data_IF_233257323838
#
_entry.id   IF_233257323838
#
_cell.length_a   1.000
_cell.length_b   1.000
_cell.length_c   1.000
_cell.angle_alpha   90.00
_cell.angle_beta   90.00
_cell.angle_gamma   90.00
#
_symmetry.space_group_name_H-M   'P 1'
#
loop_
_entity.id
_entity.type
_entity.pdbx_description
1 polymer ?
#
# COMPACT_ATOMS: atom_id res chain seq x y z
N UNK A 1 -6.54 -15.78 -6.49
CA UNK A 1 -6.80 -14.38 -6.87
C UNK A 1 -5.65 -13.56 -6.66
N UNK A 2 -5.48 -12.58 -7.57
CA UNK A 2 -4.79 -11.56 -7.10
C UNK A 2 -4.96 -10.44 -7.34
N UNK A 3 -4.48 -9.55 -6.82
CA UNK A 3 -4.37 -7.71 -6.89
C UNK A 3 -3.20 -7.38 -7.21
N UNK A 4 -3.21 -5.69 -7.66
CA UNK A 4 -1.74 -4.95 -7.65
C UNK A 4 -2.52 -3.95 -6.78
N UNK A 5 -1.80 -3.49 -6.39
CA UNK A 5 -1.60 -2.25 -5.39
C UNK A 5 -1.07 -1.10 -5.58
N UNK A 6 -1.37 -0.18 -6.14
CA UNK A 6 -0.73 0.88 -7.06
C UNK A 6 0.14 2.17 -5.27
N UNK A 7 0.81 2.94 -5.68
CA UNK A 7 0.99 3.41 -4.71
C UNK A 7 0.60 4.78 -3.51
N UNK A 8 -0.55 5.01 -4.36
CA UNK A 8 -1.81 5.59 -4.10
C UNK A 8 -2.50 4.73 -2.90
N UNK A 9 -2.92 3.86 -3.33
CA UNK A 9 -3.73 2.55 -2.55
C UNK A 9 -2.64 2.19 -1.33
N UNK A 10 -1.41 1.89 -1.26
CA UNK A 10 -0.72 1.72 -0.19
C UNK A 10 -0.45 3.13 0.65
N UNK A 11 -0.36 4.19 0.28
CA UNK A 11 0.15 5.68 0.86
C UNK A 11 -0.99 5.73 1.57
N UNK A 12 -2.73 5.78 1.27
CA UNK A 12 -3.83 6.16 1.69
C UNK A 12 -3.87 5.07 2.89
N UNK A 13 -3.81 3.44 3.03
CA UNK A 13 -3.16 2.35 3.99
C UNK A 13 -2.44 3.08 4.82
N UNK A 14 -1.39 3.41 4.75
CA UNK A 14 -0.49 4.00 6.05
C UNK A 14 -0.84 5.10 6.57
N UNK A 15 -1.87 5.91 5.71
CA UNK A 15 -2.08 7.42 6.55
C UNK A 15 -3.30 7.39 7.07
N UNK A 16 -4.39 5.86 7.04
CA UNK A 16 -5.39 6.32 7.90
C UNK A 16 -6.75 7.20 6.98
N UNK A 17 -6.41 7.25 5.56
CA UNK A 17 -6.88 8.23 4.55
C UNK A 17 -8.07 7.20 3.97
N UNK A 18 -9.36 8.08 3.56
CA UNK A 18 -10.16 7.47 3.01
C UNK A 18 -9.82 6.46 1.37
N UNK A 19 -10.15 4.88 1.86
CA UNK A 19 -9.82 3.78 1.60
C UNK A 19 -8.92 2.66 2.10
N UNK A 20 -8.28 3.27 3.10
CA UNK A 20 -7.80 3.08 4.30
C UNK A 20 -7.93 0.88 4.69
N UNK A 21 -9.34 0.75 4.98
CA UNK A 21 -9.96 0.11 4.96
C UNK A 21 -10.27 -1.26 3.91
N UNK A 22 -10.23 -0.63 2.86
CA UNK A 22 -10.39 -1.33 1.58
C UNK A 22 -8.69 -2.46 1.24
N UNK A 23 -8.06 -1.44 1.61
CA UNK A 23 -6.72 -1.98 1.28
C UNK A 23 -6.49 -3.15 2.60
N UNK A 24 -6.41 -2.72 3.52
CA UNK A 24 -6.80 -3.43 4.51
C UNK A 24 -7.22 -4.58 4.53
N UNK A 25 -8.24 -4.60 3.97
CA UNK A 25 -9.43 -6.13 3.54
C UNK A 25 -8.45 -6.67 2.75
N UNK A 26 -8.28 -6.86 1.48
CA UNK A 26 -6.92 -7.01 0.50
C UNK A 26 -6.24 -8.00 1.14
N UNK A 27 -5.03 -7.38 1.87
CA UNK A 27 -3.85 -7.62 2.61
C UNK A 27 -4.61 -9.04 3.68
N UNK A 28 -6.01 -8.49 4.25
CA UNK A 28 -6.60 -9.96 4.73
C UNK A 28 -6.42 -10.77 4.49
N UNK A 29 -7.40 -10.48 3.37
CA UNK A 29 -7.37 -12.15 2.18
C UNK A 29 -6.36 -12.39 2.01
N UNK A 30 -5.22 -11.54 1.77
CA UNK A 30 -3.87 -12.25 1.22
C UNK A 30 -3.21 -13.08 2.45
N UNK A 31 -3.58 -12.56 3.83
CA UNK A 31 -3.28 -13.65 4.72
C UNK A 31 -3.80 -14.89 5.45
N UNK A 32 -4.91 -14.58 5.18
CA UNK A 32 -5.80 -15.62 5.39
C UNK A 32 -6.02 -16.80 4.42
N UNK A 33 -6.00 -16.39 3.35
CA UNK A 33 -6.42 -17.20 1.92
C UNK A 33 -4.83 -17.54 1.39
N UNK A 34 -4.43 -18.67 1.13
CA UNK A 34 -2.95 -19.14 0.21
C UNK A 34 -3.00 -18.64 -1.03
N UNK A 35 -4.55 -18.60 -1.43
CA UNK A 35 -4.78 -18.58 -3.22
C UNK A 35 -5.02 -17.61 -3.23
N UNK A 36 -5.02 -15.71 -2.55
CA UNK A 36 -4.90 -14.55 -2.54
C UNK A 36 -3.85 -13.72 -2.29
N UNK A 37 -3.53 -13.34 -3.49
CA UNK A 37 -2.03 -12.78 -3.23
C UNK A 37 -2.28 -10.83 -3.62
N UNK A 38 -1.56 -10.19 -2.91
CA UNK A 38 -1.55 -8.84 -3.35
C UNK A 38 -0.03 -8.48 -3.97
N UNK A 39 0.15 -8.11 -5.21
CA UNK A 39 1.40 -8.07 -5.93
C UNK A 39 1.71 -5.93 -5.92
N UNK A 40 2.60 -5.52 -5.80
CA UNK A 40 2.86 -4.41 -6.18
C UNK A 40 4.22 -4.48 -6.80
N UNK A 41 4.24 -3.59 -8.14
CA UNK A 41 5.22 -2.96 -9.38
C UNK A 41 6.24 -1.98 -8.00
N UNK A 42 7.87 -2.61 -8.87
CA UNK A 42 9.12 -2.03 -7.76
C UNK A 42 8.63 -0.49 -8.46
N UNK A 43 8.01 0.35 -9.47
CA UNK A 43 8.06 1.44 -9.46
C UNK A 43 6.66 2.28 -8.60
N UNK A 44 6.02 1.29 -8.50
CA UNK A 44 4.90 2.11 -7.09
C UNK A 44 5.44 1.89 -5.64
N UNK A 45 6.18 0.50 -5.66
CA UNK A 45 7.03 0.42 -3.93
C UNK A 45 8.08 1.94 -4.05
N UNK A 46 8.75 2.36 -5.49
CA UNK A 46 10.01 3.45 -5.27
C UNK A 46 8.93 4.82 -5.01
N UNK A 47 7.82 4.87 -5.87
CA UNK A 47 6.82 6.02 -5.18
C UNK A 47 6.56 6.15 -3.73
N UNK A 48 5.94 5.25 -3.10
CA UNK A 48 5.21 5.07 -1.36
C UNK A 48 6.98 5.25 -0.99
N UNK A 49 8.30 4.89 -0.78
CA UNK A 49 9.02 4.85 -0.18
C UNK A 49 9.34 6.87 -0.61
N UNK A 50 9.65 7.26 -2.27
CA UNK A 50 10.36 8.65 -1.75
C UNK A 50 9.16 9.35 -1.30
N UNK A 51 7.72 9.56 -1.55
CA UNK A 51 6.91 10.43 -1.03
C UNK A 51 6.95 9.91 0.65
N UNK A 52 7.18 8.81 1.28
CA UNK A 52 7.29 8.96 3.05
C UNK A 52 8.74 9.43 3.44
N UNK A 53 9.56 9.52 2.48
CA UNK A 53 11.13 10.02 2.60
C UNK A 53 11.12 11.72 2.55
N UNK A 54 10.08 12.33 1.62
CA UNK A 54 10.03 13.31 1.18
C UNK A 54 8.91 14.25 2.42
N UNK A 55 8.39 13.67 3.22
CA UNK A 55 7.34 14.14 4.10
C UNK A 55 8.02 13.99 5.39
N UNK A 56 9.54 13.11 5.49
CA UNK A 56 9.91 13.17 6.62
C UNK A 56 10.80 13.90 6.48
N UNK A 57 11.32 14.51 5.43
CA UNK A 57 12.77 15.90 5.85
C UNK A 57 12.05 17.19 5.90
N UNK A 58 10.58 17.57 5.62
CA UNK A 58 10.27 18.74 5.59
C UNK A 58 10.11 18.82 7.33
N UNK A 59 9.84 17.50 8.16
CA UNK A 59 9.81 17.89 9.67
C UNK A 59 11.54 17.79 10.43
N UNK A 60 11.85 18.20 9.91
CA UNK A 60 13.84 18.08 10.57
C UNK A 60 14.03 19.28 9.81
#
# INVERSE_FOLDING_TARGET
MSICLDAFAVLAWLQDEPGANQVEDQLNQATEQETYTCYMSTINLGEVYYRLLRAMVVLT
#
